data_IF_837645635886
#
_entry.id   IF_837645635886
#
_cell.length_a   1.000
_cell.length_b   1.000
_cell.length_c   1.000
_cell.angle_alpha   90.00
_cell.angle_beta   90.00
_cell.angle_gamma   90.00
#
_symmetry.space_group_name_H-M   'P 1'
#
loop_
_entity.id
_entity.type
_entity.pdbx_description
1 polymer ?
#
# COMPACT_ATOMS: atom_id res chain seq x y z
N UNK A 1 23.26 -31.15 19.31
CA UNK A 1 23.43 -31.33 17.91
C UNK A 1 24.41 -29.70 18.00
N UNK A 2 25.58 -29.80 17.37
CA UNK A 2 26.32 -28.85 17.07
C UNK A 2 26.45 -28.26 16.25
N UNK A 3 27.78 -27.43 15.65
CA UNK A 3 27.91 -27.04 14.19
C UNK A 3 27.75 -27.73 12.46
N UNK A 4 27.50 -27.97 12.03
CA UNK A 4 27.07 -28.55 10.89
C UNK A 4 25.56 -29.73 10.94
N UNK A 5 24.76 -29.01 12.35
CA UNK A 5 23.22 -29.35 12.17
C UNK A 5 22.83 -29.93 11.11
N UNK A 6 22.67 -29.22 9.94
CA UNK A 6 21.74 -29.57 8.76
C UNK A 6 22.69 -30.16 7.89
N UNK A 7 23.54 -30.55 8.04
CA UNK A 7 24.48 -31.37 7.34
C UNK A 7 23.65 -32.70 7.36
N UNK A 8 23.82 -33.65 6.22
CA UNK A 8 23.48 -34.57 5.93
C UNK A 8 21.91 -35.28 6.56
N UNK A 9 20.79 -33.99 5.72
CA UNK A 9 19.74 -34.37 6.14
C UNK A 9 19.20 -34.08 7.50
N UNK A 10 20.05 -33.26 8.66
CA UNK A 10 19.46 -33.21 9.89
C UNK A 10 19.94 -34.01 10.80
N UNK A 11 20.96 -35.27 10.35
CA UNK A 11 21.91 -36.08 10.98
C UNK A 11 23.04 -35.46 11.57
N UNK A 12 23.53 -33.92 11.46
CA UNK A 12 24.68 -33.90 11.81
C UNK A 12 25.69 -34.02 11.33
N UNK A 13 27.06 -33.62 11.62
CA UNK A 13 28.54 -34.04 11.20
C UNK A 13 28.56 -35.48 11.25
N UNK A 14 29.50 -36.37 10.64
CA UNK A 14 29.79 -37.45 11.22
C UNK A 14 30.78 -37.66 12.31
N UNK A 15 30.73 -38.90 13.16
CA UNK A 15 31.29 -38.66 14.93
C UNK A 15 32.37 -38.97 14.78
N UNK A 16 33.13 -38.28 15.22
CA UNK A 16 34.51 -37.66 15.04
C UNK A 16 35.43 -36.69 14.47
N UNK A 17 34.82 -36.46 13.45
CA UNK A 17 34.63 -35.22 12.90
C UNK A 17 34.88 -34.00 13.31
N UNK A 18 35.93 -33.31 13.29
CA UNK A 18 36.55 -31.87 13.33
C UNK A 18 35.26 -31.21 12.35
N UNK A 19 34.29 -30.23 12.58
CA UNK A 19 33.57 -29.37 12.04
C UNK A 19 34.17 -28.10 12.31
N UNK A 20 34.12 -27.16 11.69
CA UNK A 20 34.79 -25.91 11.58
C UNK A 20 33.01 -25.18 11.16
N UNK A 21 33.42 -24.20 11.57
CA UNK A 21 32.07 -23.15 11.34
C UNK A 21 31.26 -22.89 9.89
N UNK A 22 30.81 -23.27 9.61
CA UNK A 22 29.38 -23.07 8.37
C UNK A 22 28.35 -22.46 8.20
N UNK A 23 28.51 -21.40 7.47
CA UNK A 23 27.17 -20.61 7.60
C UNK A 23 26.20 -20.86 6.41
N UNK A 24 25.95 -21.96 6.01
CA UNK A 24 25.00 -22.71 5.74
C UNK A 24 24.54 -23.87 6.30
N UNK A 25 25.31 -24.38 6.41
CA UNK A 25 24.94 -26.07 7.18
C UNK A 25 24.44 -25.95 8.86
N UNK A 26 24.89 -24.97 9.42
CA UNK A 26 24.39 -24.81 10.70
C UNK A 26 22.65 -24.11 10.76
N UNK A 27 22.34 -24.89 11.52
CA UNK A 27 20.78 -24.60 11.61
C UNK A 27 20.34 -22.87 12.22
N UNK A 28 21.42 -22.74 13.49
CA UNK A 28 20.86 -21.60 13.93
C UNK A 28 22.51 -20.74 14.43
N UNK A 29 22.36 -19.42 14.41
CA UNK A 29 23.60 -18.82 14.09
C UNK A 29 23.73 -17.00 14.36
N UNK A 30 24.00 -16.75 15.56
CA UNK A 30 24.39 -15.24 15.35
C UNK A 30 25.76 -15.22 15.03
N UNK A 31 26.11 -14.11 14.50
CA UNK A 31 27.32 -13.99 13.93
C UNK A 31 27.67 -12.39 14.25
N UNK A 32 28.30 -12.24 14.55
CA UNK A 32 29.03 -10.72 14.81
C UNK A 32 30.46 -10.33 14.48
N UNK A 33 30.87 -9.36 13.55
CA UNK A 33 32.19 -8.69 13.60
C UNK A 33 32.55 -7.61 13.11
N UNK A 34 33.36 -6.83 13.40
CA UNK A 34 33.82 -5.67 13.36
C UNK A 34 33.77 -4.95 11.99
N UNK A 35 34.43 -6.35 10.99
CA UNK A 35 34.93 -5.95 9.79
C UNK A 35 34.37 -7.46 8.97
N UNK A 36 33.05 -7.43 8.32
CA UNK A 36 32.96 -8.88 7.84
C UNK A 36 31.70 -8.37 6.38
N UNK A 37 31.79 -9.44 5.33
CA UNK A 37 31.05 -9.08 4.14
C UNK A 37 29.81 -9.96 4.49
N UNK A 38 28.75 -9.78 5.54
CA UNK A 38 28.04 -10.52 6.15
C UNK A 38 26.63 -11.09 5.11
N UNK A 39 26.39 -10.22 3.95
CA UNK A 39 25.49 -10.43 3.07
C UNK A 39 26.12 -11.70 2.39
N UNK A 40 27.69 -11.75 1.46
CA UNK A 40 28.29 -12.86 1.54
C UNK A 40 28.03 -14.08 1.72
N UNK A 41 28.52 -13.63 3.38
CA UNK A 41 28.48 -14.75 4.05
C UNK A 41 27.24 -16.05 4.38
N UNK A 42 26.08 -14.75 4.35
CA UNK A 42 24.61 -15.63 4.26
C UNK A 42 24.02 -15.94 2.87
N UNK A 43 24.39 -15.14 2.15
CA UNK A 43 24.03 -15.25 0.52
C UNK A 43 22.75 -14.60 0.54
N UNK A 44 23.03 -13.19 1.09
CA UNK A 44 21.62 -12.44 0.90
C UNK A 44 21.72 -11.60 -0.17
N UNK A 45 20.56 -11.29 -0.93
CA UNK A 45 20.61 -10.40 -2.17
C UNK A 45 20.58 -8.92 -2.05
N UNK A 46 21.51 -8.25 -2.82
CA UNK A 46 21.47 -6.47 -2.27
C UNK A 46 20.72 -6.04 -1.99
N UNK A 47 19.10 -6.15 -2.09
CA UNK A 47 18.12 -5.32 -2.24
C UNK A 47 18.23 -3.80 -2.99
N UNK A 48 17.98 -2.87 -2.55
CA UNK A 48 18.15 -1.47 -2.81
C UNK A 48 19.24 -1.18 -2.30
N UNK A 49 20.00 -1.51 -1.74
CA UNK A 49 21.04 -0.62 -0.22
C UNK A 49 22.31 -1.04 -1.14
N UNK A 50 22.30 -2.69 -1.64
CA UNK A 50 23.31 -3.05 -2.38
C UNK A 50 24.15 -3.79 -1.18
N UNK A 51 25.13 -4.88 -1.56
CA UNK A 51 25.86 -5.59 -0.70
C UNK A 51 26.64 -4.73 -0.03
N UNK A 52 26.70 -5.36 1.33
CA UNK A 52 27.76 -4.15 2.07
C UNK A 52 28.82 -5.25 1.80
N UNK A 53 30.40 -4.64 1.87
CA UNK A 53 30.80 -5.18 1.95
C UNK A 53 32.34 -4.92 2.82
N UNK A 54 32.68 -5.58 3.82
CA UNK A 54 34.00 -4.62 4.87
C UNK A 54 33.19 -3.89 5.69
N UNK A 55 32.80 -4.00 6.00
CA UNK A 55 31.59 -3.63 7.30
C UNK A 55 31.41 -4.17 8.09
N UNK A 56 31.06 -3.71 9.73
CA UNK A 56 30.89 -4.02 10.88
C UNK A 56 29.29 -5.12 10.75
N UNK A 57 28.69 -5.33 10.86
CA UNK A 57 27.63 -6.80 11.01
C UNK A 57 27.04 -7.17 11.72
N UNK A 58 26.07 -7.71 12.19
CA UNK A 58 25.05 -8.41 12.72
C UNK A 58 23.89 -9.26 12.20
N UNK A 59 24.56 -10.92 11.96
CA UNK A 59 23.38 -11.73 11.10
C UNK A 59 22.98 -12.63 11.79
N UNK A 60 21.52 -12.60 11.90
CA UNK A 60 20.95 -13.89 12.53
C UNK A 60 20.07 -14.86 11.44
N UNK A 61 20.54 -15.86 11.68
CA UNK A 61 20.13 -17.31 10.79
C UNK A 61 19.40 -18.08 11.65
N UNK A 62 18.61 -18.42 11.59
CA UNK A 62 17.74 -19.48 12.47
C UNK A 62 16.35 -20.46 11.48
N UNK A 63 15.35 -21.54 11.90
CA UNK A 63 14.53 -21.55 11.34
C UNK A 63 13.11 -20.44 11.69
N UNK A 64 13.40 -20.70 13.03
CA UNK A 64 12.29 -19.34 13.37
C UNK A 64 13.11 -18.49 14.38
N UNK A 65 12.90 -17.02 13.74
CA UNK A 65 13.34 -15.85 14.30
C UNK A 65 12.56 -15.19 15.49
N UNK A 66 12.17 -15.12 16.82
CA UNK A 66 10.93 -14.28 17.45
C UNK A 66 11.70 -13.05 18.11
N UNK A 67 11.44 -12.04 17.65
CA UNK A 67 12.10 -10.79 18.62
C UNK A 67 11.04 -10.29 19.20
N UNK A 68 11.14 -10.61 20.75
CA UNK A 68 9.57 -9.98 21.73
C UNK A 68 10.03 -8.82 22.99
N UNK A 69 9.30 -7.71 22.73
CA UNK A 69 9.60 -6.64 23.74
C UNK A 69 8.41 -6.76 24.00
N UNK A 70 8.95 -6.65 25.75
CA UNK A 70 7.55 -6.28 26.70
C UNK A 70 6.85 -4.79 26.58
N UNK A 71 7.71 -4.04 25.88
CA UNK A 71 7.29 -2.73 26.07
C UNK A 71 7.36 -2.22 24.55
N UNK A 72 7.54 -2.96 23.33
CA UNK A 72 7.85 -2.62 22.22
C UNK A 72 9.43 -3.09 21.44
N UNK A 73 9.62 -2.79 20.40
CA UNK A 73 10.51 -3.11 19.78
C UNK A 73 10.88 -1.97 18.96
N UNK A 74 12.01 -0.83 18.77
CA UNK A 74 12.40 0.05 18.23
C UNK A 74 13.53 -0.46 17.31
N UNK A 75 13.29 -0.07 15.80
CA UNK A 75 14.39 -0.21 14.92
C UNK A 75 14.70 0.82 14.11
N UNK A 76 15.79 1.28 14.33
CA UNK A 76 16.25 2.85 13.92
C UNK A 76 17.68 2.98 13.25
N UNK A 77 17.52 3.51 11.76
CA UNK A 77 18.81 3.46 11.33
C UNK A 77 19.12 4.97 11.26
N UNK A 78 20.98 4.88 10.81
CA UNK A 78 21.26 6.32 10.81
C UNK A 78 21.97 6.23 11.80
N UNK A 79 23.06 7.75 12.14
CA UNK A 79 23.75 8.27 12.98
C UNK A 79 22.71 8.59 14.31
N UNK A 80 23.63 8.03 15.82
CA UNK A 80 22.66 8.08 16.64
C UNK A 80 22.64 9.83 17.16
N UNK A 81 21.38 9.59 17.68
CA UNK A 81 21.28 11.08 17.96
C UNK A 81 21.95 11.92 19.49
N UNK A 82 22.48 12.95 18.93
CA UNK A 82 23.40 13.94 19.65
C UNK A 82 24.76 13.73 19.76
N UNK A 83 25.04 12.42 18.81
CA UNK A 83 27.16 11.81 18.17
C UNK A 83 27.43 13.57 17.65
N UNK A 84 27.75 14.19 19.19
CA UNK A 84 28.47 15.65 18.79
C UNK A 84 29.65 15.41 19.78
N UNK A 85 31.27 15.48 19.30
CA UNK A 85 32.08 15.47 19.81
C UNK A 85 33.45 14.26 18.97
N UNK A 86 32.66 13.01 17.62
CA UNK A 86 33.55 12.60 17.12
C UNK A 86 33.99 12.98 15.90
N UNK A 87 34.21 14.43 16.14
CA UNK A 87 34.75 15.14 14.94
C UNK A 87 33.58 15.70 14.43
N UNK A 88 34.31 16.42 13.44
CA UNK A 88 33.44 17.94 12.58
C UNK A 88 32.29 16.68 11.80
N UNK A 89 32.00 15.88 11.85
CA UNK A 89 31.60 15.35 10.66
C UNK A 89 29.97 14.04 11.61
N UNK A 90 30.33 14.08 13.13
CA UNK A 90 29.62 13.36 13.66
C UNK A 90 29.99 11.82 14.03
N UNK A 91 29.05 10.49 14.21
CA UNK A 91 29.26 9.14 14.35
C UNK A 91 30.07 8.65 13.18
N UNK A 92 30.92 8.68 12.67
CA UNK A 92 31.97 7.74 11.51
C UNK A 92 31.36 6.25 11.61
N UNK A 93 31.46 5.56 10.49
CA UNK A 93 30.97 3.95 10.06
C UNK A 93 32.33 2.98 10.37
N UNK A 94 32.41 2.01 10.74
CA UNK A 94 32.98 1.15 11.17
C UNK A 94 34.72 1.19 9.96
N UNK A 95 34.79 1.69 8.98
CA UNK A 95 35.90 2.13 8.65
C UNK A 95 36.36 3.45 8.80
N UNK A 96 35.76 4.25 9.79
CA UNK A 96 36.05 5.34 9.30
C UNK A 96 35.70 6.71 8.55
N UNK A 97 34.54 6.06 7.77
CA UNK A 97 34.03 7.37 6.69
C UNK A 97 32.69 7.90 6.72
N UNK A 98 32.03 8.65 6.31
CA UNK A 98 31.14 9.54 6.49
C UNK A 98 29.60 8.34 6.55
N UNK A 99 28.79 8.27 7.75
CA UNK A 99 27.28 7.93 7.45
C UNK A 99 26.56 8.71 6.26
N UNK A 100 25.55 7.67 5.54
CA UNK A 100 24.99 8.34 4.55
C UNK A 100 23.43 9.26 5.71
N UNK A 101 23.00 10.41 5.62
CA UNK A 101 21.41 10.51 6.48
C UNK A 101 20.57 9.38 6.10
N UNK A 102 20.76 8.78 7.07
CA UNK A 102 18.99 7.93 7.35
C UNK A 102 19.09 6.63 6.07
N UNK A 103 20.31 5.48 6.24
CA UNK A 103 20.06 4.45 5.43
C UNK A 103 18.63 3.97 5.50
N UNK A 104 18.60 3.04 4.64
CA UNK A 104 17.37 2.05 4.07
C UNK A 104 16.77 0.98 5.34
N UNK A 105 15.54 0.59 5.28
CA UNK A 105 15.20 -0.31 6.16
C UNK A 105 14.87 -1.20 4.84
N UNK A 106 15.34 -2.80 4.74
CA UNK A 106 14.69 -3.64 3.77
C UNK A 106 14.37 -4.60 4.52
N UNK A 107 12.74 -4.98 3.92
CA UNK A 107 12.43 -6.29 4.39
C UNK A 107 12.55 -7.46 2.73
N UNK A 108 13.31 -7.85 3.22
CA UNK A 108 12.91 -9.02 1.60
C UNK A 108 12.87 -10.29 2.28
N UNK A 109 11.75 -10.73 1.45
CA UNK A 109 10.91 -11.65 1.59
C UNK A 109 11.66 -13.07 0.75
N UNK A 110 11.75 -13.89 0.37
CA UNK A 110 12.20 -14.82 -0.54
C UNK A 110 13.40 -14.85 -0.74
N UNK A 111 14.65 -14.04 -0.04
CA UNK A 111 15.98 -13.39 -0.70
C UNK A 111 16.14 -13.22 -2.55
N UNK A 112 14.70 -12.38 -3.05
CA UNK A 112 14.48 -12.41 -4.03
C UNK A 112 14.46 -10.53 -4.28
N UNK A 113 15.27 -9.71 -5.28
CA UNK A 113 15.26 -8.50 -5.50
C UNK A 113 15.16 -8.17 -6.84
N UNK A 114 14.64 -9.88 -7.69
CA UNK A 114 14.43 -8.98 -9.43
C UNK A 114 13.41 -8.99 -9.57
N UNK A 115 13.38 -7.96 -11.02
CA UNK A 115 12.25 -7.58 -10.97
C UNK A 115 11.23 -8.72 -12.04
N UNK A 116 9.94 -8.56 -11.68
CA UNK A 116 9.02 -9.71 -12.22
C UNK A 116 8.46 -9.38 -13.65
N UNK A 117 8.05 -10.19 -14.50
CA UNK A 117 7.01 -9.68 -15.81
C UNK A 117 5.79 -10.65 -15.75
N UNK A 118 4.70 -9.74 -15.64
CA UNK A 118 3.82 -10.27 -15.93
C UNK A 118 2.89 -10.40 -16.61
N UNK A 119 2.15 -11.04 -17.41
CA UNK A 119 1.43 -10.94 -18.47
C UNK A 119 0.27 -10.40 -18.37
N UNK A 120 0.28 -9.15 -18.74
CA UNK A 120 -1.28 -8.24 -18.49
C UNK A 120 -2.72 -8.82 -19.23
N UNK A 121 -2.56 -9.98 -19.55
CA UNK A 121 -3.76 -10.87 -20.39
C UNK A 121 -3.75 -10.81 -21.93
N UNK A 122 -4.63 -10.93 -22.17
CA UNK A 122 -4.70 -10.93 -23.88
C UNK A 122 -5.33 -9.78 -24.30
N UNK A 123 -5.07 -8.58 -23.87
CA UNK A 123 -5.59 -7.74 -24.39
C UNK A 123 -3.96 -6.17 -24.00
N UNK A 124 -3.12 -6.73 -23.02
CA UNK A 124 -2.50 -5.72 -22.52
C UNK A 124 -0.81 -6.65 -22.65
N UNK A 125 0.05 -5.51 -22.74
CA UNK A 125 1.59 -5.67 -23.06
C UNK A 125 2.20 -6.35 -21.80
N UNK A 126 3.07 -7.18 -21.79
CA UNK A 126 3.99 -7.87 -20.28
C UNK A 126 4.52 -6.40 -19.64
N UNK A 127 4.19 -6.55 -18.61
CA UNK A 127 4.59 -5.10 -17.57
C UNK A 127 5.54 -6.03 -16.90
N UNK A 128 6.64 -4.91 -16.36
CA UNK A 128 8.16 -5.67 -15.72
C UNK A 128 7.46 -4.93 -14.49
N UNK A 129 7.60 -5.67 -13.40
CA UNK A 129 7.53 -5.01 -12.03
C UNK A 129 8.70 -5.04 -10.78
N UNK A 130 9.07 -4.38 -10.16
CA UNK A 130 9.98 -4.43 -9.20
C UNK A 130 9.22 -5.33 -7.82
N UNK A 131 9.92 -6.28 -7.58
CA UNK A 131 9.43 -7.10 -6.52
C UNK A 131 9.96 -6.54 -5.02
N UNK A 132 10.70 -5.97 -5.10
CA UNK A 132 11.44 -4.97 -3.49
C UNK A 132 10.43 -3.65 -3.73
N UNK A 133 8.97 -3.13 -3.07
CA UNK A 133 8.65 -2.10 -3.00
C UNK A 133 8.86 -1.39 -2.14
N UNK A 134 8.64 0.00 -2.00
CA UNK A 134 8.21 0.71 -0.37
C UNK A 134 7.01 0.41 0.62
N UNK A 135 6.94 0.08 1.62
CA UNK A 135 5.74 0.50 2.59
C UNK A 135 5.30 1.83 2.23
N UNK A 136 4.00 2.27 1.54
CA UNK A 136 3.20 3.31 1.99
C UNK A 136 2.90 4.25 3.48
N UNK A 137 3.17 5.45 3.13
CA UNK A 137 2.82 5.96 4.86
C UNK A 137 1.77 6.14 5.29
N UNK A 138 0.82 5.17 6.04
CA UNK A 138 -0.37 5.73 6.49
C UNK A 138 -1.09 6.70 6.34
N UNK A 139 -0.52 8.32 6.89
CA UNK A 139 -1.54 9.11 7.26
C UNK A 139 -1.38 9.84 5.69
N UNK A 140 -0.44 9.59 4.93
CA UNK A 140 -0.84 10.14 3.61
C UNK A 140 -1.39 9.37 2.76
N UNK A 141 -1.53 8.53 2.87
CA UNK A 141 -2.35 7.26 2.49
C UNK A 141 -4.01 7.48 2.62
N UNK A 142 -4.15 8.07 3.49
CA UNK A 142 -5.37 8.37 4.31
C UNK A 142 -5.75 9.52 3.47
N UNK A 143 -5.45 10.28 3.46
CA UNK A 143 -4.86 11.73 2.66
C UNK A 143 -5.32 11.62 1.50
N UNK A 144 -4.08 10.86 1.06
CA UNK A 144 -4.81 10.49 -0.30
C UNK A 144 -6.23 9.71 -0.94
N UNK A 145 -6.36 9.20 -0.22
CA UNK A 145 -7.80 8.70 -0.38
C UNK A 145 -9.16 9.55 -0.41
N UNK A 146 -8.32 10.64 1.17
CA UNK A 146 -9.62 11.76 1.45
C UNK A 146 -10.13 12.62 0.23
N UNK A 147 -8.65 12.95 -0.75
CA UNK A 147 -8.87 13.64 -2.13
C UNK A 147 -9.20 13.24 -3.09
N UNK A 148 -9.26 11.58 -2.90
CA UNK A 148 -10.23 10.67 -4.10
C UNK A 148 -11.45 10.86 -4.15
N UNK A 149 -12.04 10.90 -2.71
CA UNK A 149 -12.96 10.73 -1.97
C UNK A 149 -14.35 12.27 -1.93
N UNK A 150 -13.14 13.26 -2.19
CA UNK A 150 -13.55 14.68 -2.84
C UNK A 150 -13.96 15.00 -4.07
N UNK A 151 -13.00 14.36 -5.09
CA UNK A 151 -13.27 13.96 -6.53
C UNK A 151 -14.79 13.47 -6.66
N UNK A 152 -14.95 12.29 -6.11
CA UNK A 152 -15.75 10.98 -6.45
C UNK A 152 -17.02 12.49 -6.09
N UNK A 153 -17.43 12.98 -4.69
CA UNK A 153 -18.74 13.84 -4.58
C UNK A 153 -18.29 15.37 -5.91
N UNK A 154 -17.34 15.55 -5.96
CA UNK A 154 -17.40 16.57 -7.48
C UNK A 154 -17.72 16.33 -8.38
N UNK A 155 -17.60 14.66 -8.78
CA UNK A 155 -18.31 14.31 -9.99
C UNK A 155 -19.89 13.96 -9.53
N UNK A 156 -20.24 13.98 -8.36
CA UNK A 156 -21.57 13.64 -8.34
C UNK A 156 -22.08 14.85 -8.12
N UNK A 157 -21.87 15.84 -7.98
CA UNK A 157 -21.85 17.21 -7.70
C UNK A 157 -22.68 17.66 -9.49
N UNK A 158 -21.60 17.19 -10.18
CA UNK A 158 -21.92 17.49 -11.85
C UNK A 158 -22.89 16.81 -12.34
N UNK A 159 -23.24 15.35 -11.91
CA UNK A 159 -24.05 14.85 -12.17
C UNK A 159 -25.45 14.98 -11.73
N UNK A 160 -25.42 15.66 -10.36
CA UNK A 160 -26.73 16.18 -9.85
C UNK A 160 -27.48 17.47 -10.77
N UNK A 161 -26.23 18.34 -10.69
CA UNK A 161 -26.85 19.52 -11.74
C UNK A 161 -27.05 18.91 -13.36
N UNK A 162 -26.60 17.95 -14.03
CA UNK A 162 -27.39 17.55 -14.86
C UNK A 162 -28.55 16.99 -14.69
N UNK A 163 -28.60 16.19 -14.11
CA UNK A 163 -29.97 15.68 -13.54
C UNK A 163 -31.61 16.53 -13.57
N UNK A 164 -30.87 17.68 -12.68
CA UNK A 164 -31.94 18.82 -12.15
C UNK A 164 -32.12 19.34 -13.47
N UNK A 165 -30.85 19.44 -14.73
CA UNK A 165 -31.20 20.75 -15.83
C UNK A 165 -32.16 19.57 -16.52
N UNK A 166 -32.01 17.98 -16.76
CA UNK A 166 -33.01 17.25 -17.21
C UNK A 166 -34.42 16.81 -17.00
N UNK A 167 -34.44 17.27 -15.65
CA UNK A 167 -35.52 17.49 -14.98
C UNK A 167 -36.49 18.61 -15.08
N UNK A 168 -35.80 20.05 -15.59
CA UNK A 168 -35.78 21.33 -16.22
C UNK A 168 -36.59 21.13 -17.29
N UNK A 169 -35.31 20.68 -18.28
CA UNK A 169 -36.25 20.34 -19.65
C UNK A 169 -37.63 19.52 -19.81
N UNK A 170 -37.42 18.37 -19.10
CA UNK A 170 -38.41 17.36 -19.03
C UNK A 170 -39.61 18.11 -18.69
N UNK A 171 -39.36 19.06 -17.37
CA UNK A 171 -40.89 19.24 -17.16
C UNK A 171 -41.30 21.00 -17.77
N UNK A 172 -40.54 21.04 -18.58
CA UNK A 172 -41.03 22.38 -19.37
C UNK A 172 -41.35 22.50 -20.65
N UNK A 173 -41.34 20.75 -21.64
CA UNK A 173 -41.30 20.23 -22.50
C UNK A 173 -43.35 20.09 -22.50
N UNK A 174 -43.60 19.38 -21.68
CA UNK A 174 -45.41 19.31 -21.63
C UNK A 174 -46.02 20.02 -22.15
N UNK A 175 -45.75 21.54 -21.09
CA UNK A 175 -46.68 22.16 -21.58
C UNK A 175 -46.58 23.20 -23.02
N UNK A 176 -45.17 23.27 -23.55
CA UNK A 176 -44.97 23.64 -24.63
C UNK A 176 -45.40 22.82 -25.68
N UNK A 177 -45.37 21.73 -25.35
CA UNK A 177 -46.13 20.62 -26.52
C UNK A 177 -47.66 20.41 -26.50
N UNK A 178 -48.46 21.07 -25.33
CA UNK A 178 -49.68 21.03 -25.15
C UNK A 178 -50.43 22.31 -25.76
N UNK A 179 -49.55 23.71 -25.90
CA UNK A 179 -49.71 24.98 -26.04
C UNK A 179 -49.57 25.06 -28.22
N UNK A 180 -48.70 24.55 -28.01
CA UNK A 180 -48.71 24.23 -29.77
C UNK A 180 -49.72 23.39 -30.60
N UNK A 181 -50.59 22.49 -29.60
CA UNK A 181 -52.08 22.32 -30.08
C UNK A 181 -52.88 22.87 -30.74
N UNK A 182 -53.39 23.73 -29.87
CA UNK A 182 -54.06 25.21 -30.18
C UNK A 182 -55.61 24.59 -29.56
N UNK A 183 -56.88 25.66 -29.51
CA UNK A 183 -57.99 25.16 -29.37
C UNK A 183 -58.26 24.28 -29.98
N UNK A 184 -58.65 23.06 -29.84
CA UNK A 184 -59.00 22.30 -30.53
C UNK A 184 -58.22 20.94 -31.60
N UNK A 185 -57.38 20.87 -31.25
CA UNK A 185 -56.24 19.63 -31.67
C UNK A 185 -57.14 18.28 -30.87
N UNK A 186 -56.76 17.17 -31.43
CA UNK A 186 -56.95 16.05 -31.45
C UNK A 186 -56.50 15.20 -30.08
N UNK A 187 -57.45 14.77 -29.12
CA UNK A 187 -56.36 14.44 -27.91
C UNK A 187 -55.70 13.54 -28.00
N UNK A 188 -54.56 13.93 -28.91
CA UNK A 188 -52.81 13.09 -29.01
C UNK A 188 -52.26 13.88 -28.19
N UNK A 189 -52.40 15.45 -28.28
CA UNK A 189 -51.57 16.64 -27.62
C UNK A 189 -51.72 16.15 -25.91
N UNK A 190 -53.11 16.17 -25.45
CA UNK A 190 -52.82 15.84 -24.35
C UNK A 190 -52.36 14.55 -23.82
N UNK A 191 -52.41 13.09 -24.46
CA UNK A 191 -52.12 12.25 -23.98
C UNK A 191 -50.53 12.45 -24.24
N UNK A 192 -50.07 12.78 -25.17
CA UNK A 192 -48.40 12.64 -24.95
C UNK A 192 -47.65 13.76 -23.86
N UNK A 193 -48.25 15.07 -23.14
CA UNK A 193 -48.08 15.66 -21.78
C UNK A 193 -48.38 15.10 -20.86
N UNK A 194 -48.96 13.95 -20.57
CA UNK A 194 -49.08 12.85 -19.55
C UNK A 194 -48.03 11.74 -19.79
N UNK A 195 -48.11 11.41 -20.61
CA UNK A 195 -46.88 10.08 -21.49
C UNK A 195 -45.24 10.72 -20.38
N UNK A 196 -44.98 12.69 -21.23
CA UNK A 196 -43.70 13.09 -20.86
C UNK A 196 -43.68 13.70 -19.30
N UNK A 197 -44.95 13.68 -19.03
CA UNK A 197 -44.77 13.63 -17.01
C UNK A 197 -44.41 12.69 -16.32
N UNK A 198 -45.00 11.39 -16.74
CA UNK A 198 -44.98 10.30 -16.26
C UNK A 198 -43.53 10.02 -16.30
N UNK A 199 -42.70 9.91 -17.82
CA UNK A 199 -41.53 9.66 -17.88
C UNK A 199 -40.67 11.04 -17.05
N UNK A 200 -40.72 12.36 -16.94
CA UNK A 200 -40.06 13.05 -15.83
C UNK A 200 -40.22 12.16 -14.55
N UNK A 201 -41.24 11.95 -13.69
CA UNK A 201 -41.35 11.29 -12.58
C UNK A 201 -40.27 9.79 -12.45
N UNK A 202 -40.44 9.38 -13.61
CA UNK A 202 -39.70 7.69 -13.79
C UNK A 202 -38.01 8.36 -13.41
N UNK A 203 -37.92 9.51 -14.14
CA UNK A 203 -36.03 9.72 -14.49
C UNK A 203 -35.58 10.02 -13.14
N UNK A 204 -36.87 11.24 -12.24
CA UNK A 204 -36.42 11.49 -11.24
C UNK A 204 -36.19 10.48 -10.30
N UNK A 205 -37.33 9.36 -10.00
CA UNK A 205 -37.18 8.16 -8.74
C UNK A 205 -35.52 7.93 -9.29
N UNK A 206 -35.63 7.17 -10.42
CA UNK A 206 -34.43 6.48 -11.22
C UNK A 206 -33.06 6.85 -10.91
N UNK A 207 -32.92 8.44 -11.30
CA UNK A 207 -31.57 8.89 -10.68
C UNK A 207 -31.07 9.08 -9.41
N UNK A 208 -31.78 10.06 -9.02
CA UNK A 208 -31.77 10.62 -7.44
C UNK A 208 -31.66 9.38 -6.23
N UNK A 209 -32.30 8.21 -6.16
CA UNK A 209 -32.48 7.15 -5.42
C UNK A 209 -31.48 6.54 -5.17
N UNK A 210 -30.81 6.07 -6.27
CA UNK A 210 -29.25 5.83 -5.90
C UNK A 210 -28.21 6.20 -6.00
N UNK A 211 -28.21 7.57 -6.18
CA UNK A 211 -27.42 8.95 -5.79
C UNK A 211 -26.92 9.07 -4.43
N UNK A 212 -28.37 9.18 -3.44
CA UNK A 212 -28.82 9.03 -2.20
C UNK A 212 -27.72 7.84 -1.47
N UNK A 213 -28.34 6.55 -2.20
CA UNK A 213 -27.63 5.20 -1.28
C UNK A 213 -25.60 5.25 -1.76
N UNK A 214 -25.05 5.55 -3.43
CA UNK A 214 -23.90 5.63 -2.99
C UNK A 214 -23.57 6.74 -2.05
N UNK A 215 -23.90 8.08 -1.83
CA UNK A 215 -23.24 9.23 -1.17
C UNK A 215 -23.36 8.81 0.27
N UNK A 216 -24.59 7.81 1.05
CA UNK A 216 -24.53 7.24 2.27
C UNK A 216 -23.43 5.92 2.54
N UNK A 217 -23.29 5.13 0.90
CA UNK A 217 -22.69 4.31 1.20
C UNK A 217 -20.82 4.46 1.71
N UNK A 218 -20.51 5.60 0.65
CA UNK A 218 -19.18 6.28 0.43
C UNK A 218 -18.89 7.47 1.77
N UNK A 219 -20.15 7.61 2.60
CA UNK A 219 -19.70 8.30 3.85
C UNK A 219 -19.44 7.26 5.02
N UNK A 220 -20.17 6.17 4.95
CA UNK A 220 -19.47 4.87 5.57
C UNK A 220 -18.33 4.78 5.19
N UNK A 221 -18.08 4.55 3.96
CA UNK A 221 -17.02 3.81 3.81
C UNK A 221 -15.79 4.73 4.44
N UNK A 222 -15.68 5.85 4.20
CA UNK A 222 -14.71 7.28 5.17
C UNK A 222 -14.92 7.18 6.41
N UNK A 223 -16.22 6.82 7.28
CA UNK A 223 -16.09 6.42 8.36
C UNK A 223 -15.35 5.30 8.77
N UNK A 224 -15.56 3.91 8.05
CA UNK A 224 -14.36 2.94 8.36
C UNK A 224 -13.44 2.92 8.14
N UNK A 225 -12.89 3.43 6.69
CA UNK A 225 -11.56 3.05 6.53
C UNK A 225 -10.55 4.16 6.05
N UNK A 226 -11.35 5.43 6.57
CA UNK A 226 -10.27 6.51 6.72
C UNK A 226 -10.23 7.60 8.69
N UNK A 227 -11.25 7.08 8.99
CA UNK A 227 -10.94 7.60 10.80
C UNK A 227 -10.57 6.47 11.26
N UNK A 228 -9.31 7.35 12.57
CA UNK A 228 -9.04 6.34 13.18
C UNK A 228 -9.97 5.32 14.32
N UNK A 229 -10.97 5.77 14.48
CA UNK A 229 -12.02 4.99 15.08
C UNK A 229 -12.81 4.42 13.96
N UNK A 230 -12.50 4.09 12.72
CA UNK A 230 -12.91 3.30 12.23
C UNK A 230 -12.43 1.57 12.26
N UNK A 231 -14.01 0.80 11.92
CA UNK A 231 -13.69 -0.74 12.12
C UNK A 231 -12.79 -1.15 10.86
N UNK A 232 -12.61 -0.14 9.99
CA UNK A 232 -11.16 -0.93 9.29
C UNK A 232 -10.18 0.35 8.59
N UNK A 233 -9.89 1.17 9.64
CA UNK A 233 -8.92 1.74 9.15
C UNK A 233 -7.43 1.88 8.72
N UNK A 234 -7.26 2.08 7.83
CA UNK A 234 -6.36 1.43 6.79
C UNK A 234 -4.96 1.80 7.32
N UNK A 235 -4.33 2.90 8.51
CA UNK A 235 -3.16 2.61 8.56
C UNK A 235 -2.88 1.97 9.92
N UNK A 236 -2.23 1.29 10.14
CA UNK A 236 -1.57 0.38 11.15
C UNK A 236 -1.73 1.44 12.96
N UNK A 237 -2.59 0.89 13.71
CA UNK A 237 -2.34 1.28 14.90
C UNK A 237 -0.80 0.90 16.16
N UNK A 238 -0.01 0.40 15.55
CA UNK A 238 0.74 -0.52 16.13
C UNK A 238 2.39 -0.13 15.47
N UNK A 239 1.93 0.01 14.20
CA UNK A 239 3.39 -0.13 13.41
C UNK A 239 3.53 1.30 12.93
N UNK A 240 4.64 2.20 13.19
CA UNK A 240 5.17 3.15 12.72
C UNK A 240 6.15 3.29 11.48
N UNK A 241 6.21 4.03 10.79
CA UNK A 241 7.52 4.12 9.94
C UNK A 241 7.53 6.03 9.23
N UNK A 242 8.93 6.07 9.45
CA UNK A 242 8.92 7.70 8.86
C UNK A 242 9.53 7.57 7.39
#
# INVERSE_FOLDING_TARGET
>A
VGRMAGARGGKGAKEGSTVGSNFFADAARIYISELTDIDVNFGIVGGASGVMEKRSGVGIKADGIRIVGREGVKIVTGAGDGAKGFGSKGEPNSLGGKLLPAPKIELIAGNNSEAREVLGGLFNSPETYNTLQGIALGENTVECFRDLSEIIDQMWAVLDGFINAQIRINAALPPAVAATAGPGAPAAGASLGGVIGLNTIMTVNRGLSPMQQIRNNKMMWEANHLMRQGYRFIESKNVFTT
#
